data_IF_894593080352
#
_entry.id   IF_894593080352
#
_cell.length_a   1.000
_cell.length_b   1.000
_cell.length_c   1.000
_cell.angle_alpha   90.00
_cell.angle_beta   90.00
_cell.angle_gamma   90.00
#
_symmetry.space_group_name_H-M   'P 1'
#
loop_
_entity.id
_entity.type
_entity.pdbx_description
1 polymer ?
#
# COMPACT_ATOMS: atom_id res chain seq x y z
N UNK A 1 10.50 -8.01 -22.26
CA UNK A 1 11.01 -8.18 -21.22
C UNK A 1 9.74 -7.15 -20.17
N UNK A 2 9.56 -7.47 -19.18
CA UNK A 2 8.52 -7.11 -18.77
C UNK A 2 8.84 -5.72 -17.69
N UNK A 3 8.95 -4.89 -17.71
CA UNK A 3 9.24 -3.49 -17.50
C UNK A 3 8.35 -3.25 -16.07
N UNK A 4 8.90 -4.05 -15.46
CA UNK A 4 8.38 -3.83 -13.70
C UNK A 4 8.48 -2.74 -13.39
N UNK A 5 7.14 -1.56 -13.59
CA UNK A 5 6.72 -0.59 -12.99
C UNK A 5 7.51 -0.41 -11.94
N UNK A 6 8.65 0.20 -11.38
CA UNK A 6 9.05 0.33 -9.85
C UNK A 6 7.92 1.28 -9.36
N UNK A 7 6.89 0.67 -8.76
CA UNK A 7 5.90 1.68 -7.73
C UNK A 7 6.48 2.99 -6.80
N UNK A 8 6.59 4.08 -7.72
CA UNK A 8 7.23 4.47 -6.87
C UNK A 8 6.59 5.20 -5.50
N UNK A 9 7.34 4.66 -4.30
CA UNK A 9 6.94 4.82 -3.05
C UNK A 9 6.16 6.21 -2.99
N UNK A 10 5.28 5.81 -2.15
CA UNK A 10 4.55 7.36 -1.81
C UNK A 10 5.28 7.60 -0.49
N UNK A 11 4.70 8.77 0.63
CA UNK A 11 5.31 9.30 1.63
C UNK A 11 4.28 8.88 2.60
N UNK A 12 3.89 8.94 3.81
CA UNK A 12 3.17 8.71 4.57
C UNK A 12 2.16 10.24 4.80
N UNK A 13 2.76 10.86 4.73
CA UNK A 13 2.49 12.32 4.97
C UNK A 13 1.27 12.83 3.69
N UNK A 14 1.53 12.12 2.74
CA UNK A 14 0.36 11.90 1.44
C UNK A 14 -0.99 11.41 1.76
N UNK A 15 -1.12 10.45 3.01
CA UNK A 15 -1.92 9.70 3.43
C UNK A 15 -3.26 10.26 4.05
N UNK A 16 -4.32 10.57 3.58
CA UNK A 16 -5.29 11.33 3.64
C UNK A 16 -6.29 10.26 5.00
N UNK A 17 -6.37 9.29 4.46
CA UNK A 17 -7.16 8.33 5.43
C UNK A 17 -6.77 6.96 5.50
N UNK A 18 -7.29 5.94 6.12
CA UNK A 18 -6.87 4.38 5.92
C UNK A 18 -7.92 4.01 6.39
N UNK A 19 -8.53 2.48 5.70
CA UNK A 19 -10.27 1.83 5.59
C UNK A 19 -8.83 0.04 5.73
N UNK A 20 -9.70 -0.09 6.82
CA UNK A 20 -8.82 -2.00 7.20
C UNK A 20 -9.89 -2.94 5.67
N UNK A 21 -9.15 -3.48 4.82
CA UNK A 21 -9.08 -4.28 3.84
C UNK A 21 -8.59 -5.77 3.92
N UNK A 22 -8.74 -7.20 2.86
CA UNK A 22 -7.71 -7.85 2.36
C UNK A 22 -7.75 -8.02 1.41
N UNK A 23 -6.78 -8.54 1.03
CA UNK A 23 -5.99 -8.71 -0.38
C UNK A 23 -6.74 -9.56 -0.62
N UNK A 24 -7.40 -8.86 -2.10
CA UNK A 24 -7.69 -9.63 -3.43
C UNK A 24 -6.98 -10.53 -4.44
N UNK A 25 -5.57 -10.07 -3.97
CA UNK A 25 -4.77 -10.61 -5.24
C UNK A 25 -3.17 -10.39 -4.56
N UNK A 26 -2.24 -10.64 -5.16
CA UNK A 26 -0.79 -10.13 -4.49
C UNK A 26 -0.81 -8.82 -4.78
N UNK A 27 -0.81 -8.13 -4.19
CA UNK A 27 -0.04 -6.65 -4.27
C UNK A 27 1.21 -5.83 -3.61
N UNK A 28 1.56 -4.57 -3.51
CA UNK A 28 2.58 -4.63 -2.91
C UNK A 28 2.62 -2.91 -2.44
N UNK A 29 2.99 -2.72 -0.68
CA UNK A 29 2.68 -2.08 0.05
C UNK A 29 3.33 -0.80 -0.78
N UNK A 30 2.84 0.72 -0.85
CA UNK A 30 2.79 1.72 -1.32
C UNK A 30 4.60 2.28 -0.71
N UNK A 31 4.62 2.19 0.76
CA UNK A 31 5.36 2.91 1.55
C UNK A 31 6.81 1.80 1.43
N UNK A 32 6.40 0.40 1.79
CA UNK A 32 7.40 0.17 1.75
C UNK A 32 7.90 -0.67 0.47
N UNK A 33 7.40 -1.07 -0.23
CA UNK A 33 7.49 -1.84 -1.37
C UNK A 33 7.58 -3.62 -1.14
N UNK A 34 7.40 -3.82 -0.06
CA UNK A 34 7.05 -5.63 0.49
C UNK A 34 5.69 -5.90 0.07
N UNK A 35 5.76 -7.42 -0.92
CA UNK A 35 4.60 -8.20 -1.20
C UNK A 35 3.74 -8.29 0.21
N UNK A 36 1.70 -8.02 -0.35
CA UNK A 36 1.22 -8.67 0.70
C UNK A 36 0.35 -9.07 -0.20
N UNK A 37 0.61 -10.50 0.24
CA UNK A 37 -0.11 -12.26 -0.39
C UNK A 37 -1.59 -12.06 -0.74
N UNK A 38 -2.12 -12.42 -1.39
CA UNK A 38 -3.80 -12.75 -1.67
C UNK A 38 -4.29 -13.35 0.01
N UNK A 39 -5.52 -12.73 0.08
CA UNK A 39 -6.04 -12.88 1.71
C UNK A 39 -5.38 -12.50 2.76
N UNK A 40 -4.34 -11.66 2.64
CA UNK A 40 -4.17 -11.45 3.80
C UNK A 40 -4.25 -9.92 4.04
N UNK A 41 -4.31 -9.89 5.49
CA UNK A 41 -5.01 -7.90 6.12
C UNK A 41 -4.27 -6.92 5.65
N UNK A 42 -4.88 -5.89 5.31
CA UNK A 42 -4.22 -5.04 4.69
C UNK A 42 -4.92 -3.58 5.47
N UNK A 43 -3.92 -2.57 5.39
CA UNK A 43 -4.87 -1.21 4.73
C UNK A 43 -4.64 -0.79 3.20
N UNK A 44 -5.91 0.06 2.76
CA UNK A 44 -5.98 0.87 2.14
C UNK A 44 -6.07 2.40 2.22
N UNK A 45 -5.29 2.86 1.69
CA UNK A 45 -4.75 4.13 1.97
C UNK A 45 -5.42 4.91 0.80
N UNK A 46 -6.34 6.08 0.72
CA UNK A 46 -6.40 7.19 0.34
C UNK A 46 -5.09 8.54 0.05
N UNK A 47 -4.92 8.82 -0.97
CA UNK A 47 -3.70 9.86 -0.94
C UNK A 47 -4.56 10.97 -1.49
N UNK A 48 -3.36 11.92 -0.81
CA UNK A 48 -4.39 13.14 -1.60
C UNK A 48 -4.17 13.58 -3.23
N UNK A 49 -3.73 12.92 -3.93
CA UNK A 49 -3.76 12.08 -4.97
C UNK A 49 -5.39 11.66 -5.64
N UNK A 50 -6.42 11.30 -4.43
CA UNK A 50 -7.34 10.65 -4.56
C UNK A 50 -7.27 9.52 -5.04
N UNK A 51 -6.03 8.60 -5.09
CA UNK A 51 -5.36 7.38 -5.33
C UNK A 51 -5.70 6.10 -3.98
N UNK A 52 -6.18 5.47 -4.27
CA UNK A 52 -6.21 3.97 -3.33
C UNK A 52 -5.30 3.24 -3.77
N UNK A 53 -4.14 3.39 -2.44
CA UNK A 53 -2.73 2.50 -2.53
C UNK A 53 -2.94 1.49 -1.27
N UNK A 54 -2.92 0.06 -1.68
CA UNK A 54 -2.73 -0.82 -0.34
C UNK A 54 -1.18 -0.77 0.68
N UNK A 55 -1.10 -0.57 1.89
CA UNK A 55 -0.28 -0.70 3.24
C UNK A 55 -0.29 -1.88 3.28
N UNK A 56 0.91 -2.79 4.08
CA UNK A 56 0.79 -3.56 4.66
C UNK A 56 0.51 -3.15 6.13
N UNK A 57 0.02 -3.63 7.21
CA UNK A 57 -0.33 -3.72 8.52
C UNK A 57 0.70 -3.04 9.52
N UNK A 58 2.17 -3.68 9.11
CA UNK A 58 3.36 -3.06 9.55
C UNK A 58 3.71 -1.73 9.08
N UNK A 59 3.52 -1.22 7.69
CA UNK A 59 4.00 -0.68 6.96
C UNK A 59 3.38 1.12 7.35
N UNK A 60 2.55 1.05 8.27
CA UNK A 60 2.10 2.57 9.07
C UNK A 60 3.36 2.58 10.32
N UNK A 61 3.31 1.48 10.84
CA UNK A 61 4.42 1.71 12.28
C UNK A 61 5.88 2.35 11.90
N UNK A 62 5.86 3.97 11.91
CA UNK A 62 7.25 4.44 12.54
C UNK A 62 7.04 5.36 13.19
N UNK A 63 7.28 5.14 14.88
CA UNK A 63 7.29 6.18 15.87
C UNK A 63 6.01 6.23 16.60
#
# INVERSE_FOLDING_TARGET
MNAGSEAKRISKENIRTIMAAEARRQEHCALTGCTIEPYEEMWLAMTDTDKLVPLSIDGLDDE
#
